data_IF_831563146162
#
_entry.id   IF_831563146162
#
_cell.length_a   1.000
_cell.length_b   1.000
_cell.length_c   1.000
_cell.angle_alpha   90.00
_cell.angle_beta   90.00
_cell.angle_gamma   90.00
#
_symmetry.space_group_name_H-M   'P 1'
#
loop_
_entity.id
_entity.type
_entity.pdbx_description
1 polymer ?
#
# COMPACT_ATOMS: atom_id res chain seq x y z
N UNK A 1 14.06 13.28 -4.65
CA UNK A 1 13.82 11.91 -3.90
C UNK A 1 12.38 11.29 -3.87
N UNK A 2 11.52 12.17 -2.58
CA UNK A 2 10.55 12.01 -2.62
C UNK A 2 9.39 11.80 -3.04
N UNK A 3 9.00 12.17 -4.40
CA UNK A 3 8.58 12.17 -5.66
C UNK A 3 8.61 10.35 -6.45
N UNK A 4 9.91 9.98 -6.58
CA UNK A 4 10.23 8.59 -6.79
C UNK A 4 9.86 7.38 -6.32
N UNK A 5 10.10 7.87 -4.86
CA UNK A 5 9.48 7.23 -3.90
C UNK A 5 8.31 6.49 -4.25
N UNK A 6 7.44 7.95 -3.69
CA UNK A 6 5.93 8.05 -3.75
C UNK A 6 5.11 7.44 -4.95
N UNK A 7 5.51 7.69 -6.08
CA UNK A 7 5.11 7.18 -7.88
C UNK A 7 6.01 5.57 -7.78
N UNK A 8 6.91 4.82 -7.12
CA UNK A 8 6.68 3.69 -6.42
C UNK A 8 5.55 2.94 -6.04
N UNK A 9 5.58 3.66 -4.47
CA UNK A 9 4.40 2.95 -3.19
C UNK A 9 3.14 3.54 -4.40
N UNK A 10 2.84 4.31 -5.04
CA UNK A 10 1.51 4.23 -5.66
C UNK A 10 1.19 3.44 -7.08
N UNK A 11 2.51 2.50 -7.56
CA UNK A 11 2.40 2.05 -8.80
C UNK A 11 1.85 0.26 -7.41
N UNK A 12 2.68 0.22 -6.36
CA UNK A 12 2.40 -0.73 -5.72
C UNK A 12 0.88 -0.71 -4.92
N UNK A 13 0.32 0.47 -5.15
CA UNK A 13 -0.84 0.48 -3.87
C UNK A 13 -1.76 0.57 -5.36
N UNK A 14 -1.76 0.99 -6.16
CA UNK A 14 -3.13 0.97 -7.50
C UNK A 14 -2.73 -0.63 -7.99
N UNK A 15 -1.24 -1.69 -7.67
CA UNK A 15 -1.67 -2.93 -7.82
C UNK A 15 -2.14 -3.82 -6.89
N UNK A 16 -2.20 -3.56 -5.97
CA UNK A 16 -3.01 -4.17 -4.60
C UNK A 16 -4.31 -3.89 -4.78
N UNK A 17 -4.80 -2.61 -5.03
CA UNK A 17 -6.68 -2.38 -5.22
C UNK A 17 -7.22 -2.46 -6.29
N UNK A 18 -6.61 -2.41 -7.18
CA UNK A 18 -7.29 -2.07 -8.56
C UNK A 18 -7.14 -3.59 -9.20
N UNK A 19 -5.96 -3.78 -9.11
CA UNK A 19 -5.61 -5.21 -10.34
C UNK A 19 -5.74 -6.54 -9.25
N UNK A 20 -5.03 -7.67 -9.17
CA UNK A 20 -4.57 -8.77 -7.74
C UNK A 20 -4.12 -9.13 -6.78
N UNK A 21 -3.55 -8.16 -6.49
CA UNK A 21 -2.47 -7.75 -6.08
C UNK A 21 -2.65 -8.14 -4.81
N UNK A 22 -3.87 -8.08 -4.11
CA UNK A 22 -4.34 -8.35 -2.94
C UNK A 22 -4.59 -9.91 -2.40
N UNK A 23 -5.08 -10.23 -3.79
CA UNK A 23 -5.33 -11.96 -3.86
C UNK A 23 -4.06 -12.44 -4.26
N UNK A 24 -3.38 -11.94 -4.38
CA UNK A 24 -1.59 -12.63 -5.21
C UNK A 24 -1.14 -12.19 -4.03
N UNK A 25 -0.89 -10.93 -2.84
CA UNK A 25 -0.37 -11.46 -1.66
C UNK A 25 -1.21 -12.13 -0.72
N UNK A 26 -2.66 -12.66 -0.74
CA UNK A 26 -3.44 -13.64 0.09
C UNK A 26 -2.78 -15.21 -0.38
N UNK A 27 -2.93 -15.15 -1.74
CA UNK A 27 -1.80 -16.55 -2.63
C UNK A 27 -0.74 -16.46 -2.02
N UNK A 28 0.25 -15.76 -2.30
CA UNK A 28 1.94 -15.63 -1.68
C UNK A 28 1.79 -15.81 -0.23
N UNK A 29 1.19 -15.15 0.36
CA UNK A 29 0.73 -15.49 2.01
C UNK A 29 0.83 -17.11 2.52
N UNK A 30 0.12 -17.89 1.44
CA UNK A 30 -0.12 -19.29 1.49
C UNK A 30 1.72 -20.22 1.27
N UNK A 31 2.40 -19.03 0.35
CA UNK A 31 3.26 -20.04 -0.30
C UNK A 31 4.90 -19.47 1.05
N UNK A 32 4.62 -18.43 1.28
CA UNK A 32 5.52 -17.58 1.88
C UNK A 32 5.18 -17.12 3.61
N UNK A 33 5.43 -17.44 4.55
CA UNK A 33 5.07 -17.33 6.03
C UNK A 33 5.66 -15.85 5.75
N UNK A 34 5.49 -14.30 5.59
CA UNK A 34 5.72 -13.29 5.68
C UNK A 34 4.92 -12.79 7.19
N UNK A 35 5.77 -12.97 8.50
CA UNK A 35 5.73 -11.98 9.28
C UNK A 35 4.10 -12.21 10.27
N UNK A 36 4.16 -12.02 11.50
CA UNK A 36 3.22 -11.76 12.44
C UNK A 36 2.69 -10.65 12.38
N UNK A 37 2.62 -9.78 11.22
CA UNK A 37 1.50 -8.91 11.19
C UNK A 37 0.25 -8.86 9.91
N UNK A 38 0.66 -9.78 9.17
CA UNK A 38 -0.08 -10.37 7.92
C UNK A 38 -0.97 -11.02 8.31
N UNK A 39 -1.21 -11.34 9.38
CA UNK A 39 -1.41 -13.30 9.94
C UNK A 39 -3.30 -13.25 9.90
N UNK A 40 -3.51 -11.88 9.95
CA UNK A 40 -5.31 -11.44 10.65
C UNK A 40 -6.15 -10.85 9.51
N UNK A 41 -5.28 -10.05 8.49
CA UNK A 41 -5.91 -9.73 7.44
C UNK A 41 -6.25 -10.09 6.09
N UNK A 42 -7.55 -10.22 5.98
CA UNK A 42 -8.32 -10.74 4.57
C UNK A 42 -7.86 -9.48 3.28
N UNK A 43 -7.89 -10.21 2.19
CA UNK A 43 -7.13 -9.54 0.80
C UNK A 43 -8.60 -8.26 0.73
N UNK A 44 -9.74 -7.99 1.27
CA UNK A 44 -10.64 -7.15 1.12
C UNK A 44 -10.19 -6.22 2.46
N UNK A 45 -9.35 -6.52 3.67
CA UNK A 45 -8.93 -5.83 4.74
C UNK A 45 -7.69 -5.25 3.99
N UNK A 46 -6.79 -5.78 3.84
CA UNK A 46 -5.99 -5.51 2.72
C UNK A 46 -5.97 -4.50 1.85
N UNK A 47 -6.74 -4.78 0.82
CA UNK A 47 -7.24 -3.26 0.02
C UNK A 47 -7.58 -2.03 0.96
N UNK A 48 -8.43 -1.94 1.94
CA UNK A 48 -9.11 -0.81 2.48
C UNK A 48 -7.65 -0.13 3.31
N UNK A 49 -6.85 -0.94 3.84
CA UNK A 49 -5.59 -0.62 4.65
C UNK A 49 -4.66 0.15 3.55
N UNK A 50 -4.27 -0.51 2.36
CA UNK A 50 -3.67 -0.01 1.64
C UNK A 50 -4.00 1.22 0.58
N UNK A 51 -4.99 1.22 0.29
CA UNK A 51 -5.68 2.04 0.22
C UNK A 51 -5.64 3.62 0.80
N UNK A 52 -6.23 3.28 2.53
CA UNK A 52 -5.79 4.15 3.69
C UNK A 52 -4.41 4.95 3.56
N UNK A 53 -3.46 3.96 3.59
CA UNK A 53 -2.05 4.53 3.50
C UNK A 53 -1.70 4.85 2.30
N UNK A 54 -2.49 4.78 1.55
CA UNK A 54 -1.65 5.43 0.28
C UNK A 54 -2.92 6.97 0.08
N UNK A 55 -3.80 6.86 0.60
CA UNK A 55 -4.27 8.46 0.90
C UNK A 55 -3.65 9.19 2.22
N UNK A 56 -2.83 8.36 3.16
CA UNK A 56 -2.00 9.16 3.81
C UNK A 56 -1.11 9.68 3.46
N UNK A 57 0.23 8.85 2.46
CA UNK A 57 1.17 9.21 1.87
C UNK A 57 0.96 10.64 0.83
N UNK A 58 -0.67 10.36 0.26
CA UNK A 58 -0.50 11.40 -0.95
C UNK A 58 -1.06 12.58 0.30
N UNK A 59 -1.58 12.93 1.09
CA UNK A 59 -1.47 14.07 2.16
C UNK A 59 -0.54 14.06 2.71
N UNK A 60 0.88 13.44 2.79
CA UNK A 60 2.26 13.65 3.71
C UNK A 60 2.72 14.13 2.66
N UNK A 61 2.76 13.82 1.51
CA UNK A 61 3.55 14.47 0.00
C UNK A 61 2.86 15.99 -0.36
N UNK A 62 1.49 16.22 -0.58
CA UNK A 62 1.03 17.50 -0.38
C UNK A 62 1.23 18.42 0.39
N UNK A 63 1.20 17.98 2.01
CA UNK A 63 1.63 18.60 3.18
C UNK A 63 3.22 19.15 2.89
N UNK A 64 3.96 18.56 2.30
CA UNK A 64 5.49 18.57 2.07
C UNK A 64 5.53 19.59 0.82
N UNK A 65 4.77 19.26 -0.06
CA UNK A 65 4.92 20.26 -1.56
C UNK A 65 4.53 21.75 -1.10
N UNK A 66 3.42 21.84 -0.64
CA UNK A 66 2.54 23.33 -0.45
C UNK A 66 2.49 23.24 1.15
N UNK A 67 2.78 22.92 2.16
CA UNK A 67 3.30 23.43 3.48
C UNK A 67 5.03 23.37 4.38
N UNK A 68 5.54 23.63 3.12
CA UNK A 68 6.81 22.94 2.91
C UNK A 68 6.87 24.50 4.12
N UNK A 69 8.17 23.87 4.79
CA UNK A 69 8.70 24.42 5.89
C UNK A 69 9.59 25.76 5.05
#
# INVERSE_FOLDING_TARGET
MAILFFALYSVFCFWVVFLDGADTLEGWRALVTLDWFAWTLTARELRFYVGISWLASLAGLLFSLFGGT
#
